data_IF_412273435585
#
_entry.id   IF_412273435585
#
_cell.length_a   1.000
_cell.length_b   1.000
_cell.length_c   1.000
_cell.angle_alpha   90.00
_cell.angle_beta   90.00
_cell.angle_gamma   90.00
#
_symmetry.space_group_name_H-M   'P 1'
#
loop_
_entity.id
_entity.type
_entity.pdbx_description
1 polymer ?
#
# COMPACT_ATOMS: atom_id res chain seq x y z
N UNK A 1 -27.59 -54.67 6.06
CA UNK A 1 -26.35 -53.90 6.96
C UNK A 1 -25.83 -52.79 6.25
N UNK A 2 -25.67 -52.06 5.58
CA UNK A 2 -24.81 -50.77 5.19
C UNK A 2 -23.09 -51.36 3.92
N UNK A 3 -23.78 -50.98 3.08
CA UNK A 3 -22.67 -50.43 2.27
C UNK A 3 -23.50 -49.77 1.22
N UNK A 4 -23.81 -48.67 1.52
CA UNK A 4 -24.11 -47.45 0.36
C UNK A 4 -24.51 -46.16 0.95
N UNK A 5 -22.96 -45.81 1.18
CA UNK A 5 -22.53 -44.46 1.66
C UNK A 5 -20.96 -44.42 1.48
N UNK A 6 -19.93 -44.55 0.29
CA UNK A 6 -19.02 -44.33 -0.12
C UNK A 6 -18.84 -43.70 -1.24
N UNK A 7 -20.01 -42.98 -2.24
CA UNK A 7 -19.51 -41.90 -3.58
C UNK A 7 -20.10 -40.65 -3.01
N UNK A 8 -19.41 -39.45 -2.43
CA UNK A 8 -19.55 -38.22 -2.40
C UNK A 8 -19.32 -37.29 -1.93
N UNK A 9 -17.77 -37.61 -1.97
CA UNK A 9 -16.90 -36.36 -1.52
C UNK A 9 -15.64 -36.47 -2.07
N UNK A 10 -15.01 -36.29 -3.24
CA UNK A 10 -13.67 -36.38 -4.27
C UNK A 10 -14.05 -34.77 -5.06
N UNK A 11 -14.24 -33.90 -4.99
CA UNK A 11 -14.55 -33.01 -5.85
C UNK A 11 -14.51 -31.49 -5.30
N UNK A 12 -13.72 -30.99 -4.19
CA UNK A 12 -13.94 -30.12 -3.55
C UNK A 12 -12.53 -29.28 -3.34
N UNK A 13 -11.77 -28.79 -3.42
CA UNK A 13 -10.35 -28.44 -4.09
C UNK A 13 -9.76 -27.78 -4.72
N UNK A 14 -11.06 -26.71 -5.34
CA UNK A 14 -10.46 -25.49 -6.24
C UNK A 14 -10.02 -25.01 -5.66
N UNK A 15 -8.61 -24.09 -5.18
CA UNK A 15 -7.65 -23.70 -5.13
C UNK A 15 -8.11 -21.77 -5.12
N UNK A 16 -8.21 -21.15 -3.95
CA UNK A 16 -8.96 -19.91 -4.00
C UNK A 16 -7.96 -18.84 -4.00
N UNK A 17 -7.63 -18.58 -5.10
CA UNK A 17 -6.61 -16.59 -5.59
C UNK A 17 -7.26 -15.86 -4.10
N UNK A 18 -6.47 -15.45 -3.75
CA UNK A 18 -6.32 -14.05 -3.14
C UNK A 18 -5.56 -13.33 -3.13
N UNK A 19 -5.61 -11.95 -3.62
CA UNK A 19 -4.69 -10.98 -3.94
C UNK A 19 -4.96 -9.82 -2.90
N UNK A 20 -4.02 -9.12 -3.07
CA UNK A 20 -4.64 -7.26 -1.85
C UNK A 20 -3.89 -6.41 -3.13
N UNK A 21 -5.45 -5.69 -3.35
CA UNK A 21 -5.67 -4.26 -4.08
C UNK A 21 -5.21 -3.36 -3.72
N UNK A 22 -4.45 -2.13 -3.78
CA UNK A 22 -4.10 -1.42 -3.78
C UNK A 22 -5.04 -0.53 -4.27
N UNK A 23 -5.91 0.14 -4.31
CA UNK A 23 -6.66 1.31 -4.99
C UNK A 23 -6.21 2.81 -4.08
N UNK A 24 -4.95 2.91 -4.95
CA UNK A 24 -4.86 4.77 -4.30
C UNK A 24 -4.67 5.77 -5.48
N UNK A 25 -5.45 6.35 -5.68
CA UNK A 25 -5.37 7.34 -6.74
C UNK A 25 -4.52 8.98 -6.24
N UNK A 26 -3.96 8.80 -5.58
CA UNK A 26 -2.85 9.48 -4.97
C UNK A 26 -1.49 9.51 -4.66
N UNK A 27 -0.36 9.53 -4.59
CA UNK A 27 1.11 9.31 -4.39
C UNK A 27 1.37 10.77 -3.65
N UNK A 28 2.37 10.26 -2.55
CA UNK A 28 3.17 11.05 -1.48
C UNK A 28 4.28 11.64 -2.01
N UNK A 29 4.59 10.78 -2.89
CA UNK A 29 6.42 11.56 -3.13
C UNK A 29 6.88 10.41 -4.09
N UNK A 30 7.84 10.41 -5.20
CA UNK A 30 9.09 9.75 -5.72
C UNK A 30 10.18 9.96 -5.15
N UNK A 31 11.17 9.08 -4.10
CA UNK A 31 12.30 9.22 -3.62
C UNK A 31 12.75 8.38 -3.29
N UNK A 32 14.15 8.48 -2.64
CA UNK A 32 14.66 7.20 -2.34
C UNK A 32 14.86 7.04 -0.77
N UNK A 33 13.52 6.62 -0.64
CA UNK A 33 13.07 6.81 0.82
C UNK A 33 12.90 5.30 1.04
N UNK A 34 13.76 4.90 2.61
CA UNK A 34 13.16 3.37 2.63
C UNK A 34 13.11 3.60 4.58
N UNK A 35 12.07 3.46 5.55
CA UNK A 35 12.32 3.96 6.86
C UNK A 35 12.77 2.37 7.68
N UNK A 36 12.53 1.52 6.77
CA UNK A 36 12.51 -0.11 7.53
C UNK A 36 14.25 -0.41 7.26
N UNK A 37 14.40 -0.49 5.83
CA UNK A 37 15.65 -0.70 5.27
C UNK A 37 17.13 -0.07 5.42
N UNK A 38 16.96 1.53 5.43
CA UNK A 38 17.58 2.55 5.74
C UNK A 38 17.13 3.64 6.32
N UNK A 39 17.13 3.60 7.08
CA UNK A 39 16.22 4.69 8.11
C UNK A 39 17.27 5.82 8.88
N UNK A 40 16.54 7.17 8.20
CA UNK A 40 17.40 8.69 8.28
C UNK A 40 18.15 8.81 7.00
N UNK A 41 18.20 7.56 6.10
CA UNK A 41 19.30 7.85 5.09
C UNK A 41 18.76 7.77 3.78
N UNK A 42 19.80 7.44 3.04
CA UNK A 42 19.06 7.58 1.49
C UNK A 42 19.00 6.30 0.85
N UNK A 43 17.75 5.56 0.47
CA UNK A 43 17.69 4.23 -0.17
C UNK A 43 18.95 4.04 -1.41
N UNK A 44 18.72 2.98 -1.52
CA UNK A 44 19.62 2.15 -2.65
C UNK A 44 19.08 2.07 -4.22
N UNK A 45 17.53 2.19 -4.15
CA UNK A 45 17.21 2.75 -5.11
C UNK A 45 15.45 3.15 -4.69
N UNK A 46 15.18 3.69 -5.81
CA UNK A 46 13.73 4.67 -5.61
C UNK A 46 12.63 4.17 -5.17
N UNK A 47 11.90 4.77 -4.31
CA UNK A 47 10.03 3.99 -4.20
C UNK A 47 9.30 5.32 -4.91
N UNK A 48 8.47 4.73 -5.00
CA UNK A 48 6.77 5.40 -4.81
C UNK A 48 5.99 5.45 -3.65
N UNK A 49 6.04 6.19 -3.06
CA UNK A 49 4.88 6.20 -1.91
C UNK A 49 3.89 6.87 -1.98
N UNK A 50 2.68 6.23 -1.18
CA UNK A 50 1.45 6.21 -1.27
C UNK A 50 1.19 5.86 0.34
N UNK A 51 -0.48 6.48 1.01
CA UNK A 51 -0.80 6.00 2.30
C UNK A 51 -0.54 7.44 2.76
N UNK A 52 -0.28 6.84 4.53
CA UNK A 52 -0.66 8.32 5.10
C UNK A 52 0.48 9.78 4.75
N UNK A 53 -0.18 10.65 5.30
CA UNK A 53 0.73 12.08 4.77
C UNK A 53 2.08 12.37 6.15
N UNK A 54 2.59 11.24 6.92
CA UNK A 54 3.39 11.22 7.97
C UNK A 54 4.42 10.03 7.82
N UNK A 55 4.39 10.00 6.13
CA UNK A 55 5.61 9.49 5.51
C UNK A 55 6.89 10.09 5.57
N UNK A 56 8.12 9.40 6.31
CA UNK A 56 9.52 9.86 5.92
C UNK A 56 10.56 9.04 6.36
N UNK A 57 11.67 9.44 5.97
CA UNK A 57 12.83 8.60 6.36
C UNK A 57 13.25 7.92 7.64
N UNK A 58 12.72 8.95 8.82
CA UNK A 58 12.82 8.70 10.03
C UNK A 58 11.08 8.30 10.87
N UNK A 59 10.61 8.53 10.26
CA UNK A 59 8.67 8.22 11.07
C UNK A 59 9.08 7.13 12.14
N UNK A 60 8.42 7.19 12.89
CA UNK A 60 7.89 6.31 13.88
C UNK A 60 6.59 5.78 13.49
N UNK A 61 5.79 4.72 14.45
CA UNK A 61 4.53 4.46 14.44
C UNK A 61 3.84 5.45 14.54
N UNK A 62 4.15 6.05 15.88
CA UNK A 62 3.29 7.41 15.98
C UNK A 62 3.40 8.51 14.87
N UNK A 63 4.25 8.82 14.03
CA UNK A 63 4.61 9.63 13.06
C UNK A 63 3.56 9.05 11.51
N UNK A 64 3.31 8.08 11.92
CA UNK A 64 2.10 7.27 10.67
C UNK A 64 0.99 6.91 11.32
N UNK A 65 0.32 7.02 12.80
CA UNK A 65 -0.81 6.89 13.19
C UNK A 65 -1.31 8.18 13.02
N UNK A 66 -0.63 9.52 13.72
CA UNK A 66 -0.19 11.05 13.03
C UNK A 66 -0.94 11.67 12.36
N UNK A 67 -0.89 10.97 10.82
CA UNK A 67 -0.76 11.21 9.78
C UNK A 67 -2.06 12.02 9.54
N UNK A 68 -2.15 13.31 9.08
CA UNK A 68 -3.48 14.27 9.14
C UNK A 68 -4.11 13.79 8.12
N UNK A 69 -3.89 13.14 7.17
CA UNK A 69 -4.51 12.72 6.05
C UNK A 69 -4.14 11.03 5.12
N UNK A 70 -4.81 10.26 3.73
CA UNK A 70 -4.72 9.71 3.56
C UNK A 70 -4.71 9.51 1.79
N UNK A 71 -3.44 8.82 0.95
CA UNK A 71 -4.13 9.36 -0.64
C UNK A 71 -4.66 7.68 -0.70
N UNK A 72 -5.18 6.87 0.63
CA UNK A 72 -5.84 5.91 0.25
C UNK A 72 -7.14 6.05 -0.24
N UNK A 73 -8.16 5.33 -0.71
CA UNK A 73 -9.75 5.40 -1.03
C UNK A 73 -10.34 5.44 0.97
N UNK A 74 -9.82 4.43 1.20
CA UNK A 74 -10.19 4.02 2.77
C UNK A 74 -8.99 5.60 3.32
N UNK A 75 -10.27 6.62 4.49
CA UNK A 75 -9.24 7.68 4.86
C UNK A 75 -8.75 7.32 6.25
N UNK A 76 -8.79 6.18 6.96
CA UNK A 76 -8.40 5.52 8.07
C UNK A 76 -7.63 4.61 7.55
N UNK A 77 -7.38 4.72 6.64
CA UNK A 77 -5.65 3.84 6.49
C UNK A 77 -4.46 4.74 6.38
N UNK A 78 -3.68 4.51 7.42
CA UNK A 78 -2.68 5.26 7.53
C UNK A 78 -1.71 4.71 7.30
N UNK A 79 -1.57 3.27 6.79
CA UNK A 79 -0.44 3.03 6.31
C UNK A 79 0.24 3.23 5.54
N UNK A 80 1.82 3.19 5.12
CA UNK A 80 2.53 3.36 4.16
C UNK A 80 2.41 2.26 3.29
N UNK A 81 3.05 2.57 1.83
CA UNK A 81 3.13 1.57 0.99
C UNK A 81 4.31 2.30 -0.36
N UNK A 82 5.44 1.84 -0.59
CA UNK A 82 6.33 2.37 -0.75
C UNK A 82 6.76 1.42 -1.94
N UNK A 83 6.27 0.46 -3.21
CA UNK A 83 6.93 -0.13 -4.04
C UNK A 83 7.79 0.60 -4.85
N UNK A 84 9.05 -0.60 -4.91
CA UNK A 84 10.21 0.12 -6.28
C UNK A 84 9.59 1.10 -7.18
N UNK A 85 10.79 2.11 -7.32
CA UNK A 85 10.70 2.55 -8.76
C UNK A 85 11.78 2.71 -9.27
N UNK A 86 11.56 2.90 -10.72
CA UNK A 86 12.72 2.91 -11.86
C UNK A 86 13.16 4.34 -11.24
N UNK A 87 14.34 4.76 -11.18
CA UNK A 87 15.02 6.29 -11.52
C UNK A 87 15.43 6.71 -12.71
N UNK A 88 14.16 6.79 -13.75
CA UNK A 88 14.70 7.52 -14.36
C UNK A 88 13.13 8.09 -15.39
N UNK A 89 11.83 7.33 -15.02
CA UNK A 89 10.71 7.82 -15.32
C UNK A 89 10.12 9.78 -14.47
N UNK A 90 10.12 11.24 -15.25
CA UNK A 90 10.00 12.24 -14.84
C UNK A 90 10.04 12.20 -13.21
N UNK A 91 10.92 12.99 -12.56
CA UNK A 91 10.62 13.36 -10.93
C UNK A 91 9.03 14.07 -11.22
N UNK A 92 8.37 13.99 -10.94
CA UNK A 92 7.30 15.03 -11.08
C UNK A 92 7.50 15.34 -9.23
N UNK A 93 8.42 16.20 -9.19
CA UNK A 93 8.50 17.03 -7.85
C UNK A 93 7.18 17.25 -6.97
N UNK A 94 7.42 16.66 -5.50
CA UNK A 94 6.62 17.07 -4.45
C UNK A 94 4.92 16.44 -5.10
N UNK A 95 4.88 15.80 -4.05
CA UNK A 95 3.69 15.31 -4.47
C UNK A 95 2.41 15.27 -2.58
N UNK A 96 2.36 16.24 -2.22
CA UNK A 96 1.80 16.79 -0.90
C UNK A 96 1.13 18.29 -1.46
N UNK A 97 -0.26 18.30 -1.37
CA UNK A 97 -1.32 17.64 -0.65
C UNK A 97 -1.96 16.90 -0.83
N UNK A 98 -2.69 16.16 -0.10
CA UNK A 98 -4.03 15.17 -0.06
C UNK A 98 -4.43 16.10 0.60
N UNK A 99 -5.72 16.47 -0.45
CA UNK A 99 -7.13 15.49 -1.10
C UNK A 99 -7.76 15.69 -2.40
N UNK A 100 -8.03 14.70 -3.13
CA UNK A 100 -9.87 15.26 -3.01
C UNK A 100 -10.53 13.81 -3.21
N UNK A 101 -12.06 14.22 -2.30
CA UNK A 101 -13.49 13.81 -2.54
C UNK A 101 -13.84 14.29 -3.42
N UNK A 102 -14.41 13.56 -4.94
CA UNK A 102 -15.08 14.01 -5.63
C UNK A 102 -15.33 13.03 -7.00
N UNK A 103 -16.37 12.09 -7.14
CA UNK A 103 -17.49 12.36 -7.20
C UNK A 103 -19.01 11.16 -6.25
N UNK A 104 -19.81 11.72 -5.96
CA UNK A 104 -21.30 11.01 -5.96
C UNK A 104 -22.03 10.72 -7.43
N UNK A 105 -21.95 9.51 -8.03
CA UNK A 105 -22.65 8.68 -8.59
C UNK A 105 -23.10 7.51 -8.51
#
# INVERSE_FOLDING_TARGET
MHIKLAFAIIGLTVGADAFFRMSWPGRIVRERLDPIVNPGGVASHGHTISGGSGSSANMTYEDARSSKCSTCEIKEDKSNYWPPTLIGAPQERQFHPCPRRRRPH
#
